data_IF_923212559140
#
_entry.id   IF_923212559140
#
_cell.length_a   1.000
_cell.length_b   1.000
_cell.length_c   1.000
_cell.angle_alpha   90.00
_cell.angle_beta   90.00
_cell.angle_gamma   90.00
#
_symmetry.space_group_name_H-M   'P 1'
#
loop_
_entity.id
_entity.type
_entity.pdbx_description
1 polymer ?
#
# COMPACT_ATOMS: atom_id res chain seq x y z
N UNK A 1 -30.31 11.23 -35.43
CA UNK A 1 -30.54 10.27 -33.88
C UNK A 1 -29.14 10.13 -33.42
N UNK A 2 -28.41 10.98 -33.23
CA UNK A 2 -27.15 10.11 -32.27
C UNK A 2 -27.46 9.61 -31.02
N UNK A 3 -27.31 8.42 -30.80
CA UNK A 3 -27.15 6.74 -29.88
C UNK A 3 -26.10 8.19 -28.38
N UNK A 4 -26.87 8.47 -27.60
CA UNK A 4 -25.99 8.88 -26.18
C UNK A 4 -25.37 7.62 -25.66
N UNK A 5 -24.23 7.92 -25.24
CA UNK A 5 -23.34 6.96 -24.38
C UNK A 5 -23.96 6.58 -23.21
N UNK A 6 -24.60 5.71 -22.43
CA UNK A 6 -24.86 5.41 -21.53
C UNK A 6 -24.20 5.53 -20.85
N UNK A 7 -23.96 6.81 -19.71
CA UNK A 7 -23.20 6.73 -18.35
C UNK A 7 -22.92 5.58 -17.68
N UNK A 8 -22.24 4.38 -17.47
CA UNK A 8 -22.47 3.59 -16.75
C UNK A 8 -22.41 4.14 -15.18
N UNK A 9 -22.82 4.31 -14.25
CA UNK A 9 -22.44 4.40 -12.91
C UNK A 9 -21.56 3.26 -12.56
N UNK A 10 -20.43 3.91 -12.06
CA UNK A 10 -20.01 2.80 -11.22
C UNK A 10 -20.22 3.04 -9.44
N UNK A 11 -20.30 1.81 -9.23
CA UNK A 11 -20.72 1.31 -7.93
C UNK A 11 -19.31 1.28 -7.13
N UNK A 12 -18.93 1.56 -6.25
CA UNK A 12 -17.61 1.24 -5.45
C UNK A 12 -18.77 0.30 -3.59
N UNK A 13 -18.02 -0.36 -3.82
CA UNK A 13 -18.02 -1.58 -2.42
C UNK A 13 -16.95 -2.18 -1.58
N UNK A 14 -17.38 -1.92 -0.53
CA UNK A 14 -16.88 -2.78 0.78
C UNK A 14 -16.45 -3.80 0.30
N UNK A 15 -15.42 -4.12 1.10
CA UNK A 15 -14.70 -5.55 1.23
C UNK A 15 -15.45 -6.80 2.43
N UNK A 16 -15.53 -8.00 1.57
CA UNK A 16 -15.98 -9.21 2.80
C UNK A 16 -14.91 -9.68 3.09
N UNK A 17 -14.65 -10.08 4.20
CA UNK A 17 -13.62 -10.73 5.05
C UNK A 17 -14.13 -12.05 5.54
N UNK A 18 -12.82 -13.04 5.45
CA UNK A 18 -13.45 -14.32 6.55
C UNK A 18 -13.57 -14.84 7.59
N UNK A 19 -12.79 -13.67 7.65
CA UNK A 19 -12.49 -13.22 9.67
C UNK A 19 -12.53 -11.65 9.71
N UNK A 20 -13.51 -11.19 10.98
CA UNK A 20 -13.32 -9.64 10.90
C UNK A 20 -11.68 -9.08 11.41
N UNK A 21 -11.92 -8.59 10.46
CA UNK A 21 -9.77 -7.90 11.19
C UNK A 21 -9.95 -6.90 11.99
N UNK A 22 -9.13 -6.45 13.34
CA UNK A 22 -9.18 -5.52 14.16
C UNK A 22 -9.14 -4.27 12.97
N UNK A 23 -8.41 -3.56 12.67
CA UNK A 23 -8.30 -2.68 11.37
C UNK A 23 -8.46 -2.63 9.65
N UNK A 24 -9.64 -2.13 9.57
CA UNK A 24 -9.45 -2.19 8.22
C UNK A 24 -9.32 -0.67 7.46
N UNK A 25 -8.13 -0.31 6.98
CA UNK A 25 -7.81 1.02 6.25
C UNK A 25 -8.04 0.95 4.66
N UNK A 26 -9.49 2.10 4.41
CA UNK A 26 -9.69 1.60 2.71
C UNK A 26 -8.85 3.02 2.05
N UNK A 27 -8.38 2.75 1.21
CA UNK A 27 -7.24 3.66 0.41
C UNK A 27 -8.24 4.48 -0.60
N UNK A 28 -7.99 5.58 -0.92
CA UNK A 28 -8.50 6.43 -1.68
C UNK A 28 -7.98 7.94 -2.44
N UNK A 29 -7.43 7.77 -3.57
CA UNK A 29 -7.80 6.74 -4.53
C UNK A 29 -6.60 5.73 -4.01
N UNK A 30 -6.71 4.42 -4.72
CA UNK A 30 -5.59 3.39 -5.16
C UNK A 30 -4.06 4.04 -5.42
N UNK A 31 -4.00 4.80 -4.91
CA UNK A 31 -2.31 5.44 -5.50
C UNK A 31 -1.12 5.32 -3.97
N UNK A 32 -0.57 4.74 -3.83
CA UNK A 32 0.22 4.48 -2.36
C UNK A 32 1.43 5.94 -2.26
N UNK A 33 1.53 6.60 -3.76
CA UNK A 33 2.10 8.14 -3.74
C UNK A 33 1.36 9.30 -3.25
N UNK A 34 0.06 8.87 -3.20
CA UNK A 34 -1.23 10.09 -3.00
C UNK A 34 -2.51 9.76 -2.45
N UNK A 35 -2.85 9.17 -1.50
CA UNK A 35 -4.07 8.68 -1.40
C UNK A 35 -4.35 9.14 0.39
N UNK A 36 -5.95 8.79 0.81
CA UNK A 36 -6.44 9.25 2.07
C UNK A 36 -6.62 7.66 3.01
N UNK A 37 -6.30 7.62 4.04
CA UNK A 37 -6.47 6.14 4.64
C UNK A 37 -7.48 6.18 5.68
N UNK A 38 -8.49 5.58 5.08
CA UNK A 38 -9.82 5.83 6.24
C UNK A 38 -10.15 4.60 6.66
N UNK A 39 -10.70 4.60 8.23
CA UNK A 39 -11.39 3.79 8.93
C UNK A 39 -12.48 2.87 7.89
N UNK A 40 -12.81 1.82 8.02
CA UNK A 40 -13.75 1.06 7.04
C UNK A 40 -15.05 1.40 7.64
N UNK A 41 -14.55 0.93 9.60
CA UNK A 41 -16.36 1.60 10.66
C UNK A 41 -16.51 2.39 10.60
N UNK A 42 -15.75 3.66 10.59
CA UNK A 42 -16.28 4.60 11.19
C UNK A 42 -15.82 6.15 10.07
N UNK A 43 -15.15 5.82 8.97
CA UNK A 43 -14.98 6.43 7.77
C UNK A 43 -14.08 7.71 7.83
N UNK A 44 -13.69 7.88 9.59
CA UNK A 44 -12.46 8.71 10.00
C UNK A 44 -11.02 8.79 8.86
N UNK A 45 -10.83 9.42 8.46
CA UNK A 45 -9.12 9.22 8.34
C UNK A 45 -8.39 9.03 8.96
N UNK A 46 -6.94 7.82 9.14
CA UNK A 46 -6.63 7.32 9.81
C UNK A 46 -4.82 8.00 9.67
N UNK A 47 -4.95 7.99 7.83
CA UNK A 47 -3.44 8.70 7.19
C UNK A 47 -4.02 9.23 6.21
N UNK A 48 -2.92 10.20 6.07
CA UNK A 48 -3.30 11.07 4.50
C UNK A 48 -1.66 11.22 3.73
N UNK A 49 -1.20 10.54 2.64
CA UNK A 49 -0.40 10.48 2.24
C UNK A 49 -0.61 11.72 0.75
N UNK A 50 0.71 12.24 0.77
CA UNK A 50 1.11 13.35 -0.01
C UNK A 50 2.34 13.16 -0.59
N UNK A 51 2.25 13.32 -1.74
CA UNK A 51 3.75 13.20 -3.11
C UNK A 51 3.64 15.29 -3.18
N UNK A 52 5.38 15.30 -3.40
CA UNK A 52 5.73 16.44 -4.59
C UNK A 52 4.96 16.44 -5.50
N UNK A 53 4.96 17.39 -5.90
CA UNK A 53 4.70 17.63 -7.41
C UNK A 53 5.27 16.72 -8.12
N UNK A 54 7.02 16.31 -8.07
CA UNK A 54 7.87 15.72 -9.06
C UNK A 54 7.56 13.77 -8.58
N UNK A 55 6.33 13.90 -7.53
CA UNK A 55 6.27 12.54 -6.94
C UNK A 55 7.69 11.87 -6.37
N UNK A 56 8.16 12.40 -6.56
CA UNK A 56 9.66 11.83 -5.52
C UNK A 56 10.12 11.63 -4.33
N UNK A 57 8.83 13.18 -3.44
CA UNK A 57 9.10 12.91 -1.96
C UNK A 57 7.35 12.93 -1.43
N UNK A 58 7.21 11.60 -0.80
CA UNK A 58 6.14 11.16 -0.18
C UNK A 58 6.06 11.02 1.24
N UNK A 59 4.99 12.37 1.55
CA UNK A 59 5.03 12.33 3.43
C UNK A 59 3.83 11.48 3.53
N UNK A 60 3.78 10.92 4.77
CA UNK A 60 2.63 9.78 5.54
C UNK A 60 2.73 11.14 6.67
N UNK A 61 1.08 11.51 6.87
CA UNK A 61 0.51 12.20 8.29
C UNK A 61 -0.36 11.37 8.92
N UNK A 62 -0.34 11.78 9.98
CA UNK A 62 -1.65 11.16 10.40
C UNK A 62 -2.58 12.45 10.74
N UNK A 63 -3.71 12.74 10.65
CA UNK A 63 -4.85 13.86 11.03
C UNK A 63 -4.33 14.49 12.12
N UNK A 64 -4.66 15.88 12.15
CA UNK A 64 -4.00 16.82 13.20
C UNK A 64 -2.82 17.36 13.55
N UNK A 65 -1.63 16.35 12.77
CA UNK A 65 -0.40 16.78 13.04
C UNK A 65 0.45 17.07 11.89
N UNK A 66 1.32 18.05 12.35
CA UNK A 66 1.85 18.43 10.95
C UNK A 66 3.23 18.11 10.72
N UNK A 67 3.64 17.05 11.84
CA UNK A 67 4.99 16.68 11.64
C UNK A 67 4.97 14.80 11.17
N UNK A 68 5.05 14.76 9.95
CA UNK A 68 4.67 13.61 9.06
C UNK A 68 5.50 12.31 10.08
N UNK A 69 4.47 11.13 10.25
CA UNK A 69 4.98 9.77 10.58
C UNK A 69 6.54 8.91 9.48
N UNK A 70 6.34 9.58 8.36
CA UNK A 70 7.43 9.03 7.90
C UNK A 70 7.45 10.51 6.44
N UNK A 71 8.79 10.30 5.88
CA UNK A 71 9.10 10.85 4.66
C UNK A 71 9.95 9.77 3.97
N UNK A 72 9.50 9.80 2.76
CA UNK A 72 10.11 8.64 2.07
C UNK A 72 10.59 9.56 0.65
N UNK A 73 11.96 9.24 0.25
CA UNK A 73 12.30 10.15 -0.81
C UNK A 73 12.84 9.16 -1.70
N UNK A 74 12.47 9.03 -2.94
CA UNK A 74 12.42 8.28 -4.51
C UNK A 74 13.49 9.26 -5.04
N UNK A 75 14.58 8.00 -5.59
CA UNK A 75 15.63 8.73 -6.48
C UNK A 75 16.16 8.05 -7.43
N UNK A 76 16.16 8.71 -8.52
CA UNK A 76 15.85 7.92 -9.93
C UNK A 76 17.89 7.47 -10.51
N UNK A 77 18.63 7.68 -9.67
CA UNK A 77 19.94 7.57 -9.73
C UNK A 77 20.96 7.24 -8.22
N UNK A 78 20.26 7.55 -7.40
CA UNK A 78 20.68 6.99 -6.11
C UNK A 78 19.38 6.12 -5.09
N UNK A 79 20.28 5.48 -3.72
CA UNK A 79 19.32 4.56 -3.11
C UNK A 79 17.85 5.82 -2.57
N UNK A 80 17.06 5.27 -2.52
CA UNK A 80 15.77 5.72 -1.82
C UNK A 80 16.13 5.85 -0.39
N UNK A 81 15.54 6.69 0.09
CA UNK A 81 15.95 7.52 1.79
C UNK A 81 14.41 7.42 2.21
N UNK A 82 14.03 7.37 3.45
CA UNK A 82 13.14 7.40 4.59
C UNK A 82 13.85 8.04 5.62
N UNK A 83 12.79 8.89 6.41
CA UNK A 83 13.16 9.38 7.95
C UNK A 83 11.61 9.11 8.45
N UNK A 84 11.76 8.53 9.41
CA UNK A 84 10.53 8.14 10.42
C UNK A 84 10.36 8.97 11.63
N UNK A 85 9.22 9.00 12.18
CA UNK A 85 9.06 9.96 13.12
C UNK A 85 10.17 9.65 14.23
N UNK A 86 10.86 11.11 14.97
CA UNK A 86 11.95 11.08 15.65
C UNK A 86 13.39 10.39 14.90
N UNK A 87 13.39 9.80 14.04
CA UNK A 87 14.57 9.09 13.56
C UNK A 87 15.21 9.72 13.02
N UNK A 88 16.75 9.05 12.63
CA UNK A 88 17.24 9.95 11.63
C UNK A 88 17.88 9.19 9.68
N UNK A 89 17.44 10.43 9.02
CA UNK A 89 17.05 9.94 7.38
C UNK A 89 18.32 8.41 7.43
N UNK A 90 17.93 7.82 6.75
CA UNK A 90 18.25 6.46 6.53
C UNK A 90 18.06 5.86 4.99
N UNK A 91 18.36 4.81 4.18
CA UNK A 91 18.11 4.32 3.34
C UNK A 91 17.33 3.02 3.53
N UNK A 92 16.41 3.56 2.58
CA UNK A 92 15.39 2.24 2.45
C UNK A 92 15.73 0.95 3.16
N UNK A 93 16.64 0.68 2.17
CA UNK A 93 17.09 -0.77 2.62
C UNK A 93 17.68 -1.18 3.66
N UNK A 94 17.96 -0.20 4.10
CA UNK A 94 18.75 -0.40 5.80
C UNK A 94 17.50 -0.66 6.67
N UNK A 95 16.40 0.07 6.57
CA UNK A 95 15.00 -0.31 7.41
C UNK A 95 14.80 -1.21 7.08
N UNK A 96 14.08 -1.52 5.71
CA UNK A 96 13.37 -2.92 4.82
C UNK A 96 14.93 -3.74 4.19
N UNK A 97 14.95 -4.62 4.78
CA UNK A 97 15.80 -5.73 3.92
C UNK A 97 15.37 -6.67 3.24
N UNK A 98 16.23 -6.74 1.83
CA UNK A 98 15.78 -6.82 0.66
C UNK A 98 14.90 -6.32 -0.09
N UNK A 99 15.03 -4.78 0.27
CA UNK A 99 14.53 -3.76 -0.26
C UNK A 99 15.64 -3.36 -1.95
N UNK A 100 15.04 -3.15 -2.75
CA UNK A 100 16.32 -2.49 -3.90
C UNK A 100 16.66 -3.41 -4.83
N UNK A 101 16.69 -5.17 -4.16
CA UNK A 101 17.38 -6.18 -5.17
C UNK A 101 16.06 -6.57 -6.54
N UNK A 102 16.66 -7.11 -7.55
CA UNK A 102 15.28 -7.62 -8.28
C UNK A 102 14.74 -8.70 -7.28
N UNK A 103 13.56 -8.71 -7.43
CA UNK A 103 12.66 -10.00 -6.71
C UNK A 103 13.19 -10.53 -5.20
N UNK A 104 13.31 -9.88 -4.61
CA UNK A 104 13.42 -10.83 -3.33
C UNK A 104 12.81 -10.48 -2.26
N UNK A 105 11.67 -11.41 -2.06
CA UNK A 105 10.86 -11.94 -1.38
C UNK A 105 11.41 -12.41 -0.41
N UNK A 106 11.36 -12.44 0.83
CA UNK A 106 10.35 -11.81 1.54
C UNK A 106 11.30 -10.40 1.97
N UNK A 107 10.37 -9.46 1.99
CA UNK A 107 11.19 -7.53 2.39
C UNK A 107 10.86 -7.77 3.97
N UNK A 108 11.88 -7.42 4.68
CA UNK A 108 11.62 -7.75 6.16
C UNK A 108 12.10 -6.51 6.97
N UNK A 109 11.54 -5.84 7.94
CA UNK A 109 12.10 -4.86 8.98
C UNK A 109 11.82 -5.33 10.42
N UNK A 110 12.90 -4.87 11.41
CA UNK A 110 12.12 -5.14 12.90
C UNK A 110 11.70 -3.20 13.47
N UNK A 111 10.73 -3.85 14.25
CA UNK A 111 10.26 -3.03 15.17
C UNK A 111 9.90 -3.40 16.70
N UNK A 112 10.78 -2.43 17.30
CA UNK A 112 10.14 -3.67 19.05
C UNK A 112 10.71 -4.78 19.22
N UNK A 113 12.22 -5.25 18.72
CA UNK A 113 12.93 -6.52 18.67
C UNK A 113 12.20 -7.30 18.13
N UNK A 114 10.76 -7.59 17.36
CA UNK A 114 10.37 -8.16 16.65
C UNK A 114 10.92 -7.86 15.08
N UNK A 115 10.85 -9.31 14.24
CA UNK A 115 11.23 -9.28 13.14
C UNK A 115 10.03 -9.71 11.98
N UNK A 116 9.59 -8.81 11.16
CA UNK A 116 8.77 -9.13 10.71
C UNK A 116 9.11 -9.17 9.20
N UNK A 117 8.38 -9.62 7.96
CA UNK A 117 7.99 -10.27 6.95
C UNK A 117 6.77 -9.73 5.47
N UNK A 118 7.19 -8.57 5.08
CA UNK A 118 6.46 -8.80 4.23
C UNK A 118 6.74 -9.98 2.71
N UNK A 119 5.72 -10.71 2.86
CA UNK A 119 5.72 -11.92 1.50
C UNK A 119 4.45 -11.35 0.50
N UNK A 120 4.68 -12.05 -0.74
CA UNK A 120 3.87 -12.42 -1.63
C UNK A 120 3.17 -12.94 -2.36
N UNK A 121 2.15 -13.39 -2.54
CA UNK A 121 1.65 -14.63 -3.39
C UNK A 121 2.00 -14.73 -5.34
N UNK A 122 1.22 -15.44 -5.92
CA UNK A 122 1.49 -15.11 -7.23
C UNK A 122 0.57 -14.26 -7.82
N UNK A 123 -0.75 -13.90 -7.03
CA UNK A 123 -1.52 -13.03 -7.59
C UNK A 123 -0.90 -11.59 -6.88
N UNK A 124 0.11 -11.47 -7.01
CA UNK A 124 0.83 -9.95 -6.33
C UNK A 124 0.08 -9.54 -4.96
N UNK A 125 -0.54 -10.02 -4.33
CA UNK A 125 -1.05 -9.80 -2.58
C UNK A 125 0.17 -9.50 -2.08
N UNK A 126 -0.09 -8.68 -1.27
CA UNK A 126 0.90 -8.53 -0.28
C UNK A 126 0.39 -8.58 1.23
N UNK A 127 0.98 -9.52 2.01
CA UNK A 127 0.86 -10.22 3.28
C UNK A 127 1.88 -9.41 4.28
N UNK A 128 1.76 -9.28 5.46
CA UNK A 128 2.74 -9.35 6.92
C UNK A 128 2.73 -10.65 7.37
N UNK A 129 4.08 -11.13 7.85
CA UNK A 129 4.01 -11.52 9.03
C UNK A 129 4.83 -11.89 9.65
N UNK A 130 4.55 -11.97 11.64
CA UNK A 130 5.53 -12.29 12.34
C UNK A 130 6.58 -13.09 12.34
N UNK A 131 7.94 -13.20 12.85
CA UNK A 131 8.33 -14.19 12.76
C UNK A 131 8.27 -15.29 13.48
N UNK A 132 7.47 -14.37 14.87
CA UNK A 132 7.29 -15.55 15.76
C UNK A 132 5.93 -16.37 15.42
N UNK A 133 5.18 -15.95 13.76
CA UNK A 133 3.69 -17.13 13.53
C UNK A 133 4.20 -16.79 11.64
N UNK A 134 4.78 -17.08 11.35
CA UNK A 134 5.06 -17.24 9.94
C UNK A 134 3.62 -17.53 9.05
N UNK A 135 2.99 -18.63 9.53
CA UNK A 135 1.85 -19.51 8.70
C UNK A 135 0.02 -18.38 8.88
N UNK A 136 0.40 -17.22 9.43
CA UNK A 136 -0.71 -16.15 9.77
C UNK A 136 -0.21 -15.14 9.34
N UNK A 137 -1.08 -14.09 8.73
CA UNK A 137 -0.90 -13.05 8.21
C UNK A 137 -1.39 -12.01 9.67
N UNK A 138 -0.81 -11.15 9.76
CA UNK A 138 -1.15 -9.64 10.60
C UNK A 138 -1.59 -8.52 9.74
N UNK A 139 -1.44 -8.62 8.95
CA UNK A 139 -1.82 -7.84 7.89
C UNK A 139 -1.76 -8.32 6.21
N UNK A 140 -2.86 -7.68 5.52
CA UNK A 140 -2.57 -8.10 4.11
C UNK A 140 -3.27 -6.69 3.29
N UNK A 141 -3.12 -6.72 2.09
CA UNK A 141 -3.61 -5.80 1.29
C UNK A 141 -3.91 -6.42 -0.18
N UNK A 142 -5.14 -5.93 -0.47
CA UNK A 142 -5.68 -5.86 -1.87
C UNK A 142 -5.60 -4.49 -2.75
N UNK A 143 -5.38 -4.45 -3.69
CA UNK A 143 -5.54 -3.57 -4.49
C UNK A 143 -7.32 -3.40 -5.49
N UNK A 144 -7.13 -2.28 -5.62
CA UNK A 144 -8.41 -1.88 -6.00
C UNK A 144 -8.79 -3.26 -7.56
N UNK A 145 -9.89 -3.43 -7.28
CA UNK A 145 -10.34 -4.59 -8.91
C UNK A 145 -11.56 -3.66 -9.38
N UNK A 146 -11.72 -4.10 -10.74
CA UNK A 146 -12.92 -3.91 -11.75
C UNK A 146 -13.57 -5.09 -11.44
N UNK A 147 -14.67 -5.33 -11.17
CA UNK A 147 -15.93 -6.63 -11.52
C UNK A 147 -17.19 -6.14 -11.37
N UNK A 148 -17.83 -7.00 -12.62
CA UNK A 148 -19.16 -6.99 -13.06
C UNK A 148 -19.86 -7.91 -11.89
N UNK A 149 -20.74 -7.41 -10.93
CA UNK A 149 -21.70 -7.85 -10.08
C UNK A 149 -23.34 -7.47 -10.60
N UNK A 150 -24.25 -8.39 -10.55
CA UNK A 150 -25.21 -8.61 -10.96
C UNK A 150 -25.73 -7.52 -12.65
N UNK A 151 -24.59 -7.62 -13.53
CA UNK A 151 -24.54 -7.07 -14.48
C UNK A 151 -24.25 -6.17 -14.51
N UNK A 152 -23.69 -5.18 -13.13
CA UNK A 152 -23.21 -3.89 -13.26
C UNK A 152 -21.64 -3.93 -12.87
N UNK A 153 -20.64 -2.95 -13.20
CA UNK A 153 -19.52 -2.75 -13.23
C UNK A 153 -19.37 -2.12 -11.93
N UNK A 154 -18.36 -2.48 -10.96
CA UNK A 154 -18.14 -2.29 -10.11
C UNK A 154 -16.93 -2.24 -9.40
N UNK A 155 -16.26 -1.04 -8.82
CA UNK A 155 -14.82 -1.05 -8.27
C UNK A 155 -14.91 -1.57 -7.17
N UNK A 156 -14.20 -2.63 -6.48
CA UNK A 156 -13.87 -3.17 -5.40
C UNK A 156 -12.41 -1.95 -5.12
N UNK A 157 -13.24 -1.18 -4.24
CA UNK A 157 -11.99 -0.03 -3.51
C UNK A 157 -10.71 -0.95 -3.03
N UNK A 158 -9.63 -0.20 -3.30
CA UNK A 158 -7.94 -1.16 -2.31
C UNK A 158 -8.55 -0.96 -0.45
N UNK A 159 -7.55 -1.62 -0.35
CA UNK A 159 -8.11 -1.75 1.44
C UNK A 159 -6.79 -2.57 2.08
N UNK A 160 -5.84 -2.10 3.53
CA UNK A 160 -5.15 -2.74 3.94
C UNK A 160 -5.51 -3.33 5.54
N UNK A 161 -5.54 -4.23 5.49
CA UNK A 161 -6.50 -5.20 6.75
C UNK A 161 -5.14 -5.45 7.92
N UNK A 162 -5.39 -5.13 9.15
CA UNK A 162 -4.23 -5.33 10.31
C UNK A 162 -5.56 -6.34 11.43
N UNK A 163 -4.56 -7.15 11.67
CA UNK A 163 -4.82 -7.96 13.35
C UNK A 163 -4.20 -7.17 14.46
N UNK A 164 -4.56 -7.21 15.69
CA UNK A 164 -4.52 -6.79 17.02
C UNK A 164 -2.86 -6.27 16.69
N UNK A 165 -1.96 -7.74 16.25
CA UNK A 165 -0.70 -7.87 16.60
C UNK A 165 0.01 -6.48 15.80
N UNK A 166 -0.41 -6.53 14.72
CA UNK A 166 -0.37 -5.22 13.33
C UNK A 166 -0.83 -4.09 13.94
N UNK A 167 -1.52 -3.76 15.18
CA UNK A 167 -1.87 -2.31 15.58
C UNK A 167 -0.87 -1.72 16.56
N UNK A 168 -0.11 -2.57 17.01
CA UNK A 168 0.53 -2.15 18.09
C UNK A 168 1.50 -1.66 17.28
N UNK A 169 1.72 -1.94 15.75
CA UNK A 169 3.40 -1.13 15.59
C UNK A 169 2.49 -0.43 13.87
N UNK A 170 1.40 -0.35 14.15
CA UNK A 170 0.28 0.28 12.72
C UNK A 170 0.91 1.47 11.94
N UNK A 171 1.67 2.23 12.57
CA UNK A 171 2.86 3.09 11.33
C UNK A 171 4.00 2.76 10.76
N UNK A 172 4.25 1.57 11.46
CA UNK A 172 5.62 0.94 10.63
C UNK A 172 5.12 -0.21 9.29
N UNK A 173 3.65 -0.58 9.67
CA UNK A 173 3.10 -1.73 9.04
C UNK A 173 2.52 -0.71 7.90
N UNK A 174 1.94 0.37 8.07
CA UNK A 174 1.89 1.70 6.75
C UNK A 174 2.27 1.79 6.21
N UNK A 175 3.45 2.61 6.61
CA UNK A 175 4.62 3.17 5.97
C UNK A 175 5.67 1.88 5.30
N UNK A 176 5.61 0.77 5.53
CA UNK A 176 6.51 -0.07 4.93
C UNK A 176 5.54 -0.49 3.85
N UNK A 177 4.03 -0.88 4.49
CA UNK A 177 3.26 -1.21 3.31
C UNK A 177 2.84 -0.40 1.91
N UNK A 178 3.28 0.76 1.75
CA UNK A 178 3.89 2.34 1.14
C UNK A 178 4.78 2.05 -0.02
N UNK A 179 6.00 2.20 0.68
CA UNK A 179 7.29 1.57 0.43
C UNK A 179 7.37 -0.08 -0.45
N UNK A 180 6.50 -0.97 -0.32
CA UNK A 180 6.93 -2.24 -0.43
C UNK A 180 5.84 -2.27 -1.95
N UNK A 181 4.89 -1.99 -1.47
CA UNK A 181 3.87 -1.75 -2.84
C UNK A 181 3.85 -0.98 -3.74
N UNK A 182 4.65 0.49 -3.35
CA UNK A 182 4.99 1.23 -4.64
C UNK A 182 6.23 0.51 -5.34
N UNK A 183 7.38 -0.17 -4.78
CA UNK A 183 8.46 -1.10 -5.36
C UNK A 183 7.86 -1.86 -6.03
N UNK A 184 6.85 -2.92 -5.52
CA UNK A 184 6.04 -3.88 -6.71
C UNK A 184 5.23 -3.30 -7.91
N UNK A 185 4.12 -2.44 -7.93
CA UNK A 185 3.97 -1.58 -8.69
C UNK A 185 5.24 -0.49 -9.75
N UNK A 186 5.93 -0.78 -9.71
CA UNK A 186 7.32 0.33 -10.36
C UNK A 186 7.75 -1.30 -11.00
N UNK A 187 7.93 -2.84 -10.60
CA UNK A 187 8.72 -3.28 -10.81
C UNK A 187 7.76 -4.34 -12.19
N UNK A 188 6.35 -3.95 -11.76
CA UNK A 188 5.31 -4.46 -12.96
C UNK A 188 5.41 -4.13 -14.14
N UNK A 189 5.31 -2.20 -13.75
CA UNK A 189 6.00 -1.38 -14.63
C UNK A 189 6.75 -1.50 -15.71
N UNK A 190 8.29 -1.58 -15.00
CA UNK A 190 9.22 -1.96 -15.80
C UNK A 190 9.54 -2.93 -16.56
N UNK A 191 8.45 -4.23 -15.78
CA UNK A 191 8.50 -5.61 -16.61
C UNK A 191 7.32 -5.59 -17.89
N UNK A 192 6.54 -4.80 -17.79
CA UNK A 192 5.51 -4.72 -19.03
C UNK A 192 6.15 -4.05 -19.88
N UNK A 193 6.62 -2.73 -19.84
CA UNK A 193 7.37 -1.95 -20.80
C UNK A 193 8.97 -2.91 -21.48
N UNK A 194 9.32 -3.53 -20.59
CA UNK A 194 10.35 -4.41 -21.14
C UNK A 194 9.93 -5.73 -22.48
N UNK A 195 8.68 -6.15 -21.93
CA UNK A 195 7.77 -7.42 -22.52
C UNK A 195 6.71 -6.54 -23.66
N UNK A 196 7.32 -5.00 -23.81
CA UNK A 196 6.25 -4.72 -24.90
C UNK A 196 4.82 -4.13 -24.44
N UNK A 197 4.81 -4.31 -23.81
CA UNK A 197 3.13 -4.75 -23.02
C UNK A 197 2.76 -3.25 -22.66
N UNK A 198 1.84 -2.30 -23.20
CA UNK A 198 1.18 -1.12 -22.65
C UNK A 198 -0.07 -1.17 -21.99
N UNK A 199 0.78 -1.30 -20.36
CA UNK A 199 0.00 -1.03 -19.26
C UNK A 199 -0.97 0.23 -19.08
N UNK A 200 -2.11 -0.20 -19.93
CA UNK A 200 -3.25 0.73 -19.37
C UNK A 200 -4.03 0.17 -18.10
N UNK A 201 -2.86 1.07 -16.90
CA UNK A 201 -3.89 1.67 -15.95
C UNK A 201 -4.64 2.98 -15.42
N UNK A 202 -5.63 2.84 -15.55
CA UNK A 202 -6.01 4.65 -15.52
C UNK A 202 -5.88 4.76 -13.86
N UNK A 203 -4.98 6.11 -13.59
CA UNK A 203 -4.79 6.66 -12.32
C UNK A 203 -5.83 7.60 -11.80
#
# INVERSE_FOLDING_TARGET
MALRPSESQITLVNPTFEHDPALVLLLKPDNVKQTSMAVLKTGEVAYKVESSKSLTKCSVFRPGNDTPVALIERKDFFADKITLEGEERQAIKNWLKGYGTFKEFPISFEKSGNLYHWKTNIVSQLALFSAGNPDHPIAWFERSKKRVIDGKPVILQAWLAMEPEAIAIQDAVVVSFLAVEHKLRTDVKAGDLLAGRASNFVV
#
